data_IF_727136471720
#
_entry.id   IF_727136471720
#
_cell.length_a   1.000
_cell.length_b   1.000
_cell.length_c   1.000
_cell.angle_alpha   90.00
_cell.angle_beta   90.00
_cell.angle_gamma   90.00
#
_symmetry.space_group_name_H-M   'P 1'
#
loop_
_entity.id
_entity.type
_entity.pdbx_description
1 polymer ?
#
# COMPACT_ATOMS: atom_id res chain seq x y z
N UNK A 1 -6.34 -8.89 -37.19
CA UNK A 1 -6.78 -8.13 -35.49
C UNK A 1 -5.30 -8.37 -34.76
N UNK A 2 -4.72 -6.85 -34.52
CA UNK A 2 -3.75 -6.89 -33.56
C UNK A 2 -4.40 -6.10 -32.66
N UNK A 3 -4.48 -6.83 -31.42
CA UNK A 3 -4.62 -6.39 -30.09
C UNK A 3 -3.54 -6.06 -29.52
N UNK A 4 -3.25 -4.67 -30.17
CA UNK A 4 -2.31 -4.10 -29.59
C UNK A 4 -2.66 -3.67 -27.41
N UNK A 5 -1.81 -4.68 -26.49
CA UNK A 5 -2.17 -4.18 -25.19
C UNK A 5 -1.60 -2.97 -24.83
N UNK A 6 -2.19 -2.33 -25.23
CA UNK A 6 -1.91 -1.02 -24.18
C UNK A 6 -1.64 -1.02 -23.11
N UNK A 7 -0.33 -1.41 -22.76
CA UNK A 7 0.61 -1.23 -21.21
C UNK A 7 0.37 -0.05 -20.99
N UNK A 8 -0.97 0.23 -19.71
CA UNK A 8 -1.05 1.03 -19.00
C UNK A 8 0.48 1.52 -18.21
N UNK A 9 0.89 2.80 -18.48
CA UNK A 9 1.97 3.39 -17.61
C UNK A 9 2.21 2.71 -16.30
N UNK A 10 2.71 2.31 -15.54
CA UNK A 10 2.97 1.59 -14.23
C UNK A 10 3.18 3.02 -13.45
N UNK A 11 1.90 3.38 -13.20
CA UNK A 11 1.94 4.40 -11.69
C UNK A 11 3.90 4.31 -11.40
N UNK A 12 4.80 4.58 -11.89
CA UNK A 12 6.53 4.31 -11.76
C UNK A 12 5.86 5.59 -10.51
N UNK A 13 6.20 5.14 -8.96
CA UNK A 13 6.97 5.80 -8.35
C UNK A 13 7.52 6.53 -8.44
N UNK A 14 7.92 7.73 -8.97
CA UNK A 14 8.59 8.68 -8.87
C UNK A 14 8.90 8.96 -8.07
N UNK A 15 8.88 8.87 -7.07
CA UNK A 15 9.61 9.77 -5.95
C UNK A 15 10.28 8.57 -4.53
N UNK A 16 11.59 8.48 -4.64
CA UNK A 16 11.96 7.86 -3.64
C UNK A 16 11.58 8.46 -2.17
N UNK A 17 11.05 9.09 -1.72
CA UNK A 17 10.77 9.99 -0.57
C UNK A 17 9.08 9.03 -0.42
N UNK A 18 8.80 9.05 -1.88
CA UNK A 18 7.41 8.15 -1.23
C UNK A 18 7.23 6.40 -1.18
N UNK A 19 8.65 6.14 -0.87
CA UNK A 19 9.18 4.80 -0.59
C UNK A 19 8.78 4.33 0.94
N UNK A 20 8.02 3.20 1.14
CA UNK A 20 7.77 2.60 2.42
C UNK A 20 9.25 2.35 2.78
N UNK A 21 9.89 2.65 3.59
CA UNK A 21 11.15 1.73 4.77
C UNK A 21 10.17 0.58 4.86
N UNK A 22 11.57 -0.54 5.64
CA UNK A 22 11.36 -1.62 5.89
C UNK A 22 10.73 -1.85 6.43
N UNK A 23 10.71 -0.85 7.90
CA UNK A 23 10.06 -0.90 9.21
C UNK A 23 8.12 -0.88 9.29
N UNK A 24 7.96 0.12 8.18
CA UNK A 24 6.72 0.24 7.79
C UNK A 24 5.94 -1.11 7.08
N UNK A 25 6.59 -2.11 6.64
CA UNK A 25 6.25 -2.97 5.75
C UNK A 25 5.94 -4.04 7.34
N UNK A 26 7.46 -4.55 8.23
CA UNK A 26 6.99 -5.13 9.32
C UNK A 26 6.12 -4.95 10.09
N UNK A 27 5.46 -3.29 10.57
CA UNK A 27 4.93 -3.36 11.19
C UNK A 27 3.09 -3.27 10.68
N UNK A 28 3.18 -3.24 9.51
CA UNK A 28 1.51 -3.18 8.59
C UNK A 28 1.45 -4.73 8.45
N UNK A 29 2.56 -5.77 8.75
CA UNK A 29 2.16 -7.27 8.43
C UNK A 29 2.15 -8.06 10.08
N UNK A 30 2.26 -6.93 11.01
CA UNK A 30 1.92 -7.67 12.16
C UNK A 30 0.79 -6.99 12.52
N UNK A 31 0.26 -5.74 12.54
CA UNK A 31 -1.05 -4.98 12.84
C UNK A 31 -1.71 -5.35 11.96
N UNK A 32 -1.89 -5.80 10.75
CA UNK A 32 -3.15 -5.77 9.74
C UNK A 32 -3.73 -4.28 9.62
N UNK A 33 -3.55 -3.40 9.51
CA UNK A 33 -4.21 -1.93 9.69
C UNK A 33 -5.08 -2.01 8.78
N UNK A 34 -6.62 -1.55 8.88
CA UNK A 34 -8.01 -1.48 7.80
C UNK A 34 -8.68 -0.36 7.44
N UNK A 35 -7.91 0.51 8.43
CA UNK A 35 -8.63 2.26 8.48
C UNK A 35 -7.40 3.47 8.23
N UNK A 36 -7.59 4.43 7.67
CA UNK A 36 -6.62 5.12 7.78
C UNK A 36 -5.82 5.66 8.82
N UNK A 37 -6.61 5.67 10.09
CA UNK A 37 -5.55 6.05 11.03
C UNK A 37 -4.98 5.31 11.47
N UNK A 38 -5.45 3.77 11.24
CA UNK A 38 -4.36 2.81 11.45
C UNK A 38 -3.35 2.69 11.15
N UNK A 39 -3.46 2.94 9.99
CA UNK A 39 -2.01 3.20 8.70
C UNK A 39 -0.84 4.45 9.23
N UNK A 40 -1.98 5.38 9.58
CA UNK A 40 -0.98 6.29 9.73
C UNK A 40 -0.57 6.53 11.31
N UNK A 41 -0.51 5.62 11.81
CA UNK A 41 -0.30 5.15 13.31
C UNK A 41 1.08 4.27 13.14
N UNK A 42 1.14 3.81 12.50
CA UNK A 42 2.22 2.76 11.76
C UNK A 42 3.58 3.61 11.69
N UNK A 43 4.86 3.36 12.39
CA UNK A 43 6.06 3.82 12.40
C UNK A 43 6.55 3.86 10.92
N UNK A 44 7.06 5.40 11.21
CA UNK A 44 7.50 6.22 9.58
C UNK A 44 6.66 6.38 8.98
N UNK A 45 5.23 6.29 8.93
CA UNK A 45 4.11 6.67 8.19
C UNK A 45 4.28 8.35 7.96
N UNK A 46 3.56 8.49 6.83
CA UNK A 46 3.78 10.18 6.32
C UNK A 46 2.41 10.41 5.17
N UNK A 47 1.81 11.42 5.46
CA UNK A 47 0.87 11.45 4.70
C UNK A 47 0.96 11.10 3.26
N UNK A 48 2.00 11.75 2.77
CA UNK A 48 2.75 11.33 1.26
C UNK A 48 2.58 9.82 0.94
N UNK A 49 3.26 9.24 1.80
CA UNK A 49 3.68 7.71 2.07
C UNK A 49 1.74 7.30 1.58
N UNK A 50 1.28 7.20 2.69
CA UNK A 50 -0.24 7.37 3.14
C UNK A 50 -0.66 7.20 1.72
N UNK A 51 -1.09 8.41 0.77
CA UNK A 51 -1.59 8.95 -0.27
C UNK A 51 -1.27 7.93 -1.76
N UNK A 52 0.09 7.55 -1.66
CA UNK A 52 1.07 6.96 -2.60
C UNK A 52 0.69 5.41 -2.72
N UNK A 53 0.14 4.90 -1.83
CA UNK A 53 -0.74 3.23 -1.53
C UNK A 53 -2.03 3.11 -0.83
N UNK A 54 -2.68 4.30 -0.48
CA UNK A 54 -3.69 3.63 -0.18
C UNK A 54 -4.98 2.90 -0.69
N UNK A 55 -4.66 3.50 -1.97
CA UNK A 55 -5.96 2.63 -2.99
C UNK A 55 -5.36 1.32 -2.78
N UNK A 56 -4.28 0.29 -2.12
CA UNK A 56 -3.58 -0.61 -2.28
C UNK A 56 -4.20 -1.31 -1.21
N UNK A 57 -3.61 -0.72 -0.06
CA UNK A 57 -3.03 -1.16 1.19
C UNK A 57 -4.30 -1.72 2.01
N UNK A 58 -5.48 -1.15 2.37
CA UNK A 58 -6.81 -1.45 2.97
C UNK A 58 -6.86 -2.59 2.05
N UNK A 59 -7.50 -2.54 1.61
CA UNK A 59 -7.85 -4.13 0.58
C UNK A 59 -7.18 -5.19 0.58
N UNK A 60 -6.02 -5.13 1.01
CA UNK A 60 -4.73 -5.98 1.31
C UNK A 60 -4.66 -7.09 2.55
N UNK A 61 -4.97 -5.97 3.20
CA UNK A 61 -4.94 -6.33 5.01
C UNK A 61 -6.49 -6.76 5.25
N UNK A 62 -7.06 -6.16 4.36
CA UNK A 62 -8.85 -6.90 4.46
C UNK A 62 -8.74 -8.39 3.87
N UNK A 63 -8.51 -8.68 2.59
CA UNK A 63 -8.71 -9.90 2.41
C UNK A 63 -7.42 -10.60 3.35
N UNK A 64 -6.55 -10.37 3.86
CA UNK A 64 -5.61 -11.26 4.61
C UNK A 64 -6.70 -11.68 6.21
N UNK A 65 -6.99 -10.58 6.39
CA UNK A 65 -8.11 -10.98 7.63
C UNK A 65 -8.62 -11.98 7.57
N UNK A 66 -9.84 -11.94 6.22
CA UNK A 66 -10.99 -12.70 6.09
C UNK A 66 -10.21 -14.31 5.46
N UNK A 67 -9.41 -13.91 5.19
CA UNK A 67 -8.91 -15.41 4.63
C UNK A 67 -8.07 -16.39 5.97
N UNK A 68 -8.40 -15.61 6.99
CA UNK A 68 -7.47 -16.33 8.56
C UNK A 68 -9.42 -17.09 9.05
N UNK A 69 -10.37 -16.25 8.40
CA UNK A 69 -11.16 -16.86 9.10
C UNK A 69 -12.42 -18.28 8.83
#
# INVERSE_FOLDING_TARGET
>A
HNLAYEVQPEKSIQNSYAALPVDCYREMAIQLPCSKCEIMDIVHMKELRYKSYEEELIPIFQNLLDQRL
#
